data_IF_523929234865
#
_entry.id   IF_523929234865
#
_cell.length_a   1.000
_cell.length_b   1.000
_cell.length_c   1.000
_cell.angle_alpha   90.00
_cell.angle_beta   90.00
_cell.angle_gamma   90.00
#
_symmetry.space_group_name_H-M   'P 1'
#
loop_
_entity.id
_entity.type
_entity.pdbx_description
1 polymer ?
#
# COMPACT_ATOMS: atom_id res chain seq x y z
N UNK A 1 79.72 34.44 -108.41
CA UNK A 1 80.20 35.52 -107.86
C UNK A 1 79.54 36.59 -106.70
N UNK A 2 79.39 36.25 -105.76
CA UNK A 2 78.67 37.60 -104.41
C UNK A 2 77.67 38.35 -105.24
N UNK A 3 76.52 38.17 -103.88
CA UNK A 3 76.81 38.67 -102.79
C UNK A 3 74.88 38.75 -102.60
N UNK A 4 74.71 38.52 -100.72
CA UNK A 4 73.28 38.99 -100.56
C UNK A 4 72.90 40.08 -99.75
N UNK A 5 71.90 40.54 -99.92
CA UNK A 5 71.51 41.79 -99.14
C UNK A 5 70.14 42.27 -99.48
N UNK A 6 69.02 43.00 -98.62
CA UNK A 6 68.29 42.39 -97.32
C UNK A 6 66.75 42.83 -97.65
N UNK A 7 66.29 42.10 -96.60
CA UNK A 7 64.79 42.21 -96.09
C UNK A 7 64.15 43.52 -96.45
N UNK A 8 62.53 43.19 -96.91
CA UNK A 8 61.79 44.13 -96.65
C UNK A 8 60.77 43.84 -96.46
N UNK A 9 60.51 44.76 -95.17
CA UNK A 9 59.06 44.46 -94.47
C UNK A 9 58.00 45.09 -94.79
N UNK A 10 56.72 43.56 -94.90
CA UNK A 10 55.47 44.21 -95.36
C UNK A 10 54.68 44.70 -94.34
N UNK A 11 53.76 45.53 -94.78
CA UNK A 11 53.07 46.67 -94.29
C UNK A 11 51.89 45.97 -93.42
N UNK A 12 51.37 46.24 -92.03
CA UNK A 12 50.69 46.09 -91.19
C UNK A 12 49.03 46.47 -91.98
N UNK A 13 48.32 45.64 -92.38
CA UNK A 13 46.90 46.06 -92.07
C UNK A 13 46.21 46.26 -90.72
N UNK A 14 45.86 47.65 -90.91
CA UNK A 14 44.75 48.20 -89.28
C UNK A 14 43.34 47.47 -89.83
N UNK A 15 43.14 46.66 -88.97
CA UNK A 15 41.85 46.16 -88.40
C UNK A 15 40.67 47.24 -87.80
N UNK A 16 39.64 47.23 -88.21
CA UNK A 16 38.37 48.33 -87.97
C UNK A 16 38.33 48.27 -86.01
N UNK A 17 38.21 49.23 -85.59
CA UNK A 17 38.05 49.32 -84.09
C UNK A 17 36.78 48.21 -83.55
N UNK A 18 36.73 47.57 -82.66
CA UNK A 18 35.40 46.66 -82.46
C UNK A 18 34.42 48.13 -81.88
N UNK A 19 32.89 47.80 -82.32
CA UNK A 19 31.96 48.65 -81.24
C UNK A 19 31.70 48.23 -80.21
N UNK A 20 31.55 48.92 -79.57
CA UNK A 20 31.23 49.23 -78.12
C UNK A 20 30.17 48.72 -77.52
N UNK A 21 29.64 48.00 -77.50
CA UNK A 21 28.56 47.15 -76.50
C UNK A 21 28.53 48.24 -75.47
N UNK A 22 27.52 49.42 -75.33
CA UNK A 22 26.94 49.92 -73.83
C UNK A 22 26.00 49.17 -73.58
N UNK A 23 26.77 48.09 -72.20
CA UNK A 23 25.95 47.87 -71.23
C UNK A 23 25.55 48.86 -70.48
N UNK A 24 24.05 48.85 -70.85
CA UNK A 24 22.98 49.61 -70.03
C UNK A 24 22.78 49.55 -68.97
N UNK A 25 23.68 49.77 -67.71
CA UNK A 25 23.54 49.66 -65.97
C UNK A 25 21.84 49.66 -65.83
N UNK A 26 21.25 48.80 -64.83
CA UNK A 26 20.05 48.24 -64.70
C UNK A 26 19.42 49.38 -64.13
N UNK A 27 18.30 50.04 -64.58
CA UNK A 27 17.80 51.19 -64.00
C UNK A 27 17.27 50.83 -62.63
N UNK A 28 17.23 52.14 -61.91
CA UNK A 28 17.65 51.97 -60.44
C UNK A 28 16.42 51.35 -59.49
N UNK A 29 14.81 51.37 -60.53
CA UNK A 29 13.63 50.47 -59.93
C UNK A 29 13.49 49.53 -60.15
N UNK A 30 14.33 48.88 -60.92
CA UNK A 30 14.77 47.45 -61.30
C UNK A 30 15.61 46.68 -59.64
N UNK A 31 15.96 47.50 -59.15
CA UNK A 31 16.94 47.12 -57.59
C UNK A 31 16.40 47.35 -56.82
N UNK A 32 15.21 48.33 -56.47
CA UNK A 32 14.20 48.53 -55.51
C UNK A 32 13.10 47.62 -55.69
N UNK A 33 12.88 47.14 -57.00
CA UNK A 33 11.69 45.77 -57.11
C UNK A 33 12.37 44.50 -56.41
N UNK A 34 13.83 44.17 -56.73
CA UNK A 34 14.55 42.69 -56.40
C UNK A 34 14.69 42.95 -55.22
N UNK A 35 15.03 44.43 -54.34
CA UNK A 35 15.12 44.25 -52.78
C UNK A 35 13.90 44.15 -52.10
N UNK A 36 12.79 44.44 -52.36
CA UNK A 36 11.35 44.30 -51.91
C UNK A 36 10.79 42.92 -52.17
N UNK A 37 11.56 42.38 -52.88
CA UNK A 37 11.00 40.63 -53.16
C UNK A 37 11.84 39.96 -52.71
N UNK A 38 13.38 40.47 -52.34
CA UNK A 38 14.04 39.54 -51.18
C UNK A 38 13.47 40.40 -49.74
N UNK A 39 12.92 41.12 -49.26
CA UNK A 39 12.68 41.42 -48.22
C UNK A 39 11.23 40.47 -47.96
N UNK A 40 10.47 40.24 -48.65
CA UNK A 40 9.36 39.69 -48.42
C UNK A 40 9.63 38.40 -48.35
N UNK A 41 10.57 37.98 -49.16
CA UNK A 41 11.05 36.34 -48.80
C UNK A 41 11.77 36.19 -47.44
N UNK A 42 12.68 36.64 -47.10
CA UNK A 42 13.14 37.19 -45.99
C UNK A 42 12.64 37.09 -44.42
N UNK A 43 11.16 37.81 -44.79
CA UNK A 43 10.20 37.70 -43.95
C UNK A 43 9.17 36.72 -43.81
N UNK A 44 8.72 35.88 -45.04
CA UNK A 44 8.00 34.82 -44.75
C UNK A 44 9.09 33.64 -44.38
N UNK A 45 10.06 33.51 -44.68
CA UNK A 45 11.00 32.48 -43.89
C UNK A 45 10.85 32.89 -42.46
N UNK A 46 11.15 33.91 -42.01
CA UNK A 46 10.97 34.37 -40.52
C UNK A 46 9.88 34.08 -39.96
N UNK A 47 8.62 34.40 -41.09
CA UNK A 47 7.32 33.81 -39.98
C UNK A 47 7.00 32.30 -39.70
N UNK A 48 8.07 31.28 -40.90
CA UNK A 48 7.65 30.64 -41.06
C UNK A 48 8.52 29.14 -39.97
N UNK A 49 9.98 29.97 -39.36
CA UNK A 49 10.61 29.78 -38.41
C UNK A 49 9.65 30.19 -37.31
N UNK A 50 9.23 31.31 -36.85
CA UNK A 50 8.40 31.62 -35.59
C UNK A 50 7.36 30.53 -35.57
N UNK A 51 6.41 30.18 -36.82
CA UNK A 51 5.35 28.76 -36.41
C UNK A 51 6.02 27.74 -36.04
N UNK A 52 7.32 27.09 -36.82
CA UNK A 52 7.52 25.87 -36.59
C UNK A 52 8.56 25.86 -35.02
N UNK A 53 8.83 26.60 -33.87
CA UNK A 53 8.96 27.16 -33.26
C UNK A 53 8.22 26.63 -32.34
N UNK A 54 6.82 27.55 -32.51
CA UNK A 54 5.88 27.72 -31.77
C UNK A 54 5.16 26.27 -31.82
N UNK A 55 4.74 25.46 -32.96
CA UNK A 55 4.50 23.92 -32.98
C UNK A 55 5.87 23.50 -32.21
N UNK A 56 6.91 23.53 -32.23
CA UNK A 56 7.92 22.67 -31.14
C UNK A 56 7.71 22.96 -29.83
N UNK A 57 7.52 24.16 -29.81
CA UNK A 57 7.09 24.38 -28.23
C UNK A 57 5.83 23.95 -27.52
N UNK A 58 4.94 24.15 -28.14
CA UNK A 58 3.48 23.47 -28.08
C UNK A 58 3.17 21.98 -27.79
N UNK A 59 4.37 21.17 -28.66
CA UNK A 59 4.10 20.16 -28.69
C UNK A 59 3.54 19.23 -27.33
N UNK A 60 2.00 18.72 -27.04
CA UNK A 60 1.75 18.23 -26.07
C UNK A 60 2.66 17.30 -25.65
N UNK A 61 3.09 16.68 -23.96
CA UNK A 61 4.33 15.65 -24.33
C UNK A 61 3.27 14.28 -24.63
N UNK A 62 3.77 13.35 -24.73
CA UNK A 62 3.62 12.39 -24.92
C UNK A 62 2.51 11.93 -23.56
N UNK A 63 1.69 11.47 -23.74
CA UNK A 63 0.51 10.72 -22.57
C UNK A 63 1.09 9.65 -22.02
N UNK A 64 1.87 9.56 -20.48
CA UNK A 64 2.62 8.69 -20.27
C UNK A 64 1.69 7.13 -20.43
N UNK A 65 2.68 6.50 -21.21
CA UNK A 65 2.01 5.36 -21.29
C UNK A 65 1.38 4.47 -19.93
N UNK A 66 0.78 4.25 -19.34
CA UNK A 66 -0.10 3.41 -18.30
C UNK A 66 0.32 2.56 -18.50
N UNK A 67 1.45 1.51 -18.25
CA UNK A 67 1.52 0.24 -17.94
C UNK A 67 0.18 -0.60 -17.35
N UNK A 68 -0.02 -1.71 -18.08
CA UNK A 68 -1.35 -1.85 -16.82
C UNK A 68 -0.29 -2.94 -15.73
N UNK A 69 -1.21 -2.80 -14.49
CA UNK A 69 -0.57 -3.55 -13.53
C UNK A 69 -0.44 -5.03 -13.76
N UNK A 70 0.78 -5.84 -13.97
CA UNK A 70 1.25 -7.22 -14.37
C UNK A 70 0.79 -7.92 -12.88
N UNK A 71 -0.37 -8.92 -12.99
CA UNK A 71 -1.04 -9.53 -11.89
C UNK A 71 0.24 -9.96 -11.18
N UNK A 72 0.40 -9.80 -9.72
CA UNK A 72 1.78 -10.08 -9.00
C UNK A 72 1.28 -11.61 -8.07
N UNK A 73 1.83 -12.91 -7.86
CA UNK A 73 1.51 -14.21 -7.53
C UNK A 73 0.96 -13.59 -6.27
N UNK A 74 -0.28 -14.13 -5.39
CA UNK A 74 -0.02 -14.08 -3.89
C UNK A 74 0.00 -15.52 -3.34
N UNK A 75 1.11 -15.35 -2.67
CA UNK A 75 1.32 -16.55 -1.75
C UNK A 75 0.45 -16.59 -0.84
N UNK A 76 -0.49 -17.13 -0.45
CA UNK A 76 -1.51 -17.50 0.34
C UNK A 76 -0.87 -18.69 1.65
N UNK A 77 0.08 -17.97 2.76
CA UNK A 77 0.00 -18.71 3.74
C UNK A 77 -0.65 -19.69 4.40
N UNK A 78 -0.80 -21.28 4.61
CA UNK A 78 -1.31 -21.97 5.57
C UNK A 78 -2.29 -21.11 6.75
N UNK A 79 -3.48 -21.35 7.26
CA UNK A 79 -3.96 -21.04 8.78
C UNK A 79 -3.24 -21.69 9.52
N UNK A 80 -2.45 -20.78 10.60
CA UNK A 80 -1.87 -21.48 11.73
C UNK A 80 -2.59 -22.64 12.57
N UNK A 81 -1.81 -23.56 12.90
CA UNK A 81 -2.22 -24.98 13.05
C UNK A 81 -1.33 -25.34 14.61
N UNK A 82 -1.99 -25.88 15.74
CA UNK A 82 -1.19 -25.98 16.74
C UNK A 82 -0.23 -26.78 16.41
N UNK A 83 0.95 -26.61 16.89
CA UNK A 83 2.09 -27.46 16.86
C UNK A 83 2.28 -28.28 18.25
N UNK A 84 1.49 -28.18 19.35
CA UNK A 84 1.32 -29.09 20.28
C UNK A 84 -0.09 -29.79 20.48
N UNK A 85 0.24 -30.84 20.90
CA UNK A 85 -1.37 -31.77 21.64
C UNK A 85 -1.85 -30.79 22.24
N UNK A 86 -3.09 -30.71 22.66
CA UNK A 86 -4.16 -30.34 24.05
C UNK A 86 -3.98 -31.09 24.95
N UNK A 87 -3.73 -31.15 26.03
CA UNK A 87 -3.85 -32.14 27.13
C UNK A 87 -5.10 -32.27 27.18
N UNK A 88 -5.46 -33.79 27.60
CA UNK A 88 -6.88 -34.39 28.69
C UNK A 88 -7.71 -33.14 29.45
N UNK A 89 -8.33 -32.95 29.07
CA UNK A 89 -9.13 -31.84 30.48
C UNK A 89 -10.56 -32.30 30.57
N UNK A 90 -11.14 -31.94 31.50
CA UNK A 90 -12.68 -32.04 31.40
C UNK A 90 -13.55 -31.18 30.63
N UNK A 91 -14.95 -32.20 29.88
CA UNK A 91 -15.53 -31.77 29.50
C UNK A 91 -17.16 -32.26 29.64
N UNK A 92 -16.98 -32.46 30.95
CA UNK A 92 -18.44 -32.74 31.32
C UNK A 92 -19.39 -31.84 31.32
N UNK A 93 -19.38 -30.86 31.32
CA UNK A 93 -20.45 -29.36 31.43
C UNK A 93 -20.61 -29.15 30.20
N UNK A 94 -21.90 -28.90 29.85
CA UNK A 94 -21.81 -28.12 28.36
C UNK A 94 -21.16 -26.74 27.98
N UNK A 95 -21.07 -26.45 29.26
CA UNK A 95 -20.42 -25.34 29.07
C UNK A 95 -18.73 -25.27 28.81
N UNK A 96 -18.04 -26.49 29.19
CA UNK A 96 -16.36 -27.00 29.35
C UNK A 96 -16.57 -27.55 27.62
N UNK A 97 -17.39 -27.87 27.72
CA UNK A 97 -17.67 -28.82 26.40
C UNK A 97 -17.76 -27.67 25.14
N UNK A 98 -17.57 -26.24 25.42
CA UNK A 98 -18.09 -25.93 24.27
C UNK A 98 -17.07 -25.25 24.44
N UNK A 99 -15.81 -24.83 25.04
CA UNK A 99 -14.32 -24.03 25.09
C UNK A 99 -13.28 -24.79 24.24
N UNK A 100 -13.25 -24.64 23.15
CA UNK A 100 -12.30 -25.51 22.33
C UNK A 100 -10.88 -25.81 23.12
N UNK A 101 -10.28 -26.65 22.50
CA UNK A 101 -9.23 -27.57 22.66
C UNK A 101 -8.21 -27.16 21.99
N UNK A 102 -8.44 -26.16 21.04
CA UNK A 102 -7.85 -25.86 19.77
C UNK A 102 -8.32 -24.30 19.20
N UNK A 103 -7.17 -23.57 19.21
CA UNK A 103 -7.54 -22.59 18.58
C UNK A 103 -6.41 -22.05 17.67
N UNK A 104 -6.49 -21.94 16.41
CA UNK A 104 -5.29 -21.83 15.36
C UNK A 104 -3.73 -22.69 15.82
N UNK A 105 -2.67 -21.72 16.34
CA UNK A 105 -2.02 -22.51 16.84
C UNK A 105 -1.05 -22.88 18.21
N UNK A 106 -2.69 -22.20 19.22
CA UNK A 106 -2.78 -22.37 20.57
C UNK A 106 -3.22 -23.60 20.91
N UNK A 107 -2.84 -24.53 21.78
CA UNK A 107 -3.64 -25.66 22.43
C UNK A 107 -3.49 -25.50 23.92
N UNK A 108 -4.67 -25.83 24.75
CA UNK A 108 -5.19 -25.76 25.92
C UNK A 108 -4.02 -26.54 26.55
N UNK A 109 -3.31 -26.63 27.53
CA UNK A 109 -1.57 -26.87 28.08
C UNK A 109 -2.38 -27.25 29.94
N UNK A 110 -3.30 -26.09 30.14
CA UNK A 110 -3.68 -26.06 31.38
C UNK A 110 -4.82 -26.23 31.43
N UNK A 111 -5.89 -26.84 32.89
CA UNK A 111 -7.04 -26.82 33.22
C UNK A 111 -7.31 -26.53 34.74
N UNK A 112 -7.95 -25.11 35.05
CA UNK A 112 -8.10 -24.72 36.49
C UNK A 112 -9.65 -24.45 36.89
N UNK A 113 -10.18 -24.75 38.16
CA UNK A 113 -11.06 -24.71 38.29
C UNK A 113 -11.31 -23.28 39.46
N UNK A 114 -10.55 -22.12 39.46
CA UNK A 114 -10.68 -20.84 40.14
C UNK A 114 -11.86 -21.32 40.89
N UNK A 115 -11.87 -21.24 42.13
CA UNK A 115 -12.53 -21.50 43.98
C UNK A 115 -12.82 -19.65 44.06
N UNK A 116 -12.25 -18.84 43.88
CA UNK A 116 -12.77 -17.72 44.37
C UNK A 116 -13.91 -17.26 43.76
N UNK A 117 -13.87 -17.49 42.23
CA UNK A 117 -14.72 -17.12 40.99
C UNK A 117 -16.21 -17.73 41.34
N UNK A 118 -16.36 -18.92 41.85
CA UNK A 118 -17.48 -19.67 42.69
C UNK A 118 -17.72 -19.53 43.64
N UNK A 119 -16.72 -18.83 44.83
CA UNK A 119 -17.30 -18.12 46.13
C UNK A 119 -17.75 -16.61 45.76
N UNK A 120 -17.40 -15.97 44.31
CA UNK A 120 -18.11 -14.77 43.82
C UNK A 120 -19.53 -15.43 43.54
N UNK A 121 -20.12 -16.36 43.34
CA UNK A 121 -21.16 -16.51 43.06
C UNK A 121 -21.94 -17.36 41.54
N UNK A 122 -20.16 -17.34 40.71
CA UNK A 122 -20.26 -18.14 39.81
C UNK A 122 -21.19 -19.44 39.71
N UNK A 123 -21.89 -20.24 38.71
CA UNK A 123 -22.28 -21.14 38.64
C UNK A 123 -20.97 -22.62 38.19
N UNK A 124 -20.58 -21.89 37.46
CA UNK A 124 -19.56 -22.63 36.94
C UNK A 124 -18.07 -21.58 36.33
N UNK A 125 -16.94 -21.69 36.74
CA UNK A 125 -15.91 -20.88 36.62
C UNK A 125 -14.50 -22.20 36.05
N UNK A 126 -13.94 -21.90 34.61
CA UNK A 126 -12.58 -22.00 34.24
C UNK A 126 -11.61 -21.24 33.95
N UNK A 127 -10.40 -21.38 34.55
CA UNK A 127 -8.99 -21.11 33.62
C UNK A 127 -8.94 -21.60 32.42
N UNK A 128 -8.42 -21.75 31.75
CA UNK A 128 -7.69 -22.41 30.77
C UNK A 128 -6.51 -21.67 30.00
N UNK A 129 -4.99 -22.30 29.98
CA UNK A 129 -4.16 -21.78 29.36
C UNK A 129 -3.54 -22.31 28.18
N UNK A 130 -3.41 -21.47 26.97
CA UNK A 130 -3.56 -21.65 25.65
C UNK A 130 -2.05 -21.24 25.39
N UNK A 131 -1.02 -22.32 24.60
CA UNK A 131 0.52 -22.01 24.24
C UNK A 131 0.42 -22.61 23.27
N UNK A 132 1.54 -22.01 22.58
CA UNK A 132 2.14 -22.31 20.88
C UNK A 132 3.71 -22.51 20.74
N UNK A 133 3.66 -23.38 21.55
CA UNK A 133 4.82 -24.10 21.92
C UNK A 133 5.41 -24.90 23.38
N UNK A 134 6.42 -25.10 23.41
CA UNK A 134 6.42 -25.94 24.72
C UNK A 134 6.83 -24.91 25.79
N UNK A 135 6.10 -24.95 26.82
CA UNK A 135 5.68 -24.11 28.25
C UNK A 135 7.21 -23.58 28.80
N UNK A 136 7.59 -24.46 28.61
CA UNK A 136 8.97 -24.04 29.21
C UNK A 136 9.84 -23.09 28.55
N UNK A 137 9.81 -22.37 27.53
CA UNK A 137 10.82 -21.70 26.53
C UNK A 137 9.99 -20.49 25.95
N UNK A 138 8.83 -20.03 26.10
CA UNK A 138 8.08 -19.09 25.84
C UNK A 138 6.67 -18.54 27.01
N UNK A 139 6.78 -17.30 26.95
CA UNK A 139 5.68 -16.31 28.07
C UNK A 139 4.73 -16.51 27.45
N UNK A 140 4.32 -16.51 25.79
CA UNK A 140 3.16 -16.50 25.11
C UNK A 140 2.04 -16.91 25.53
N UNK A 141 2.15 -17.32 26.96
CA UNK A 141 0.95 -18.25 27.26
C UNK A 141 -0.35 -17.07 27.05
N UNK A 142 -1.39 -17.83 26.40
CA UNK A 142 -2.82 -16.98 26.53
C UNK A 142 -3.16 -17.37 27.65
N UNK A 143 -4.09 -16.66 28.42
CA UNK A 143 -4.93 -16.99 29.76
C UNK A 143 -6.38 -17.24 29.31
N UNK A 144 -7.44 -18.05 29.05
CA UNK A 144 -9.02 -17.69 29.37
C UNK A 144 -8.97 -17.86 30.42
N UNK A 145 -9.61 -16.82 31.33
CA UNK A 145 -11.03 -17.00 31.83
C UNK A 145 -12.63 -17.03 31.26
N UNK A 146 -13.15 -17.91 31.97
CA UNK A 146 -14.27 -18.54 31.45
C UNK A 146 -15.34 -18.50 32.71
N UNK A 147 -16.49 -17.87 33.04
CA UNK A 147 -17.43 -18.07 34.03
C UNK A 147 -18.83 -17.68 33.40
N UNK A 148 -20.18 -18.51 33.97
CA UNK A 148 -21.36 -18.30 34.08
C UNK A 148 -21.75 -18.02 35.35
N UNK A 149 -22.23 -16.91 35.39
CA UNK A 149 -23.61 -16.50 36.10
C UNK A 149 -24.78 -16.80 36.47
N UNK A 150 -25.64 -16.62 37.40
CA UNK A 150 -27.11 -16.54 38.19
C UNK A 150 -27.57 -15.50 37.50
N UNK A 151 -26.97 -14.12 36.81
CA UNK A 151 -27.63 -12.74 36.42
C UNK A 151 -26.77 -12.11 35.75
N UNK A 152 -26.84 -11.24 35.08
CA UNK A 152 -26.29 -10.10 34.25
C UNK A 152 -25.82 -9.09 35.11
N UNK A 153 -26.21 -9.04 36.17
CA UNK A 153 -25.72 -7.49 37.58
C UNK A 153 -24.61 -8.42 38.11
N UNK A 154 -24.59 -9.86 38.49
CA UNK A 154 -23.22 -11.18 38.60
C UNK A 154 -22.22 -10.89 37.43
N UNK A 155 -22.19 -11.09 36.36
CA UNK A 155 -21.58 -11.15 35.50
C UNK A 155 -21.00 -9.94 35.26
N UNK A 156 -21.69 -8.91 35.58
CA UNK A 156 -20.99 -7.17 35.28
C UNK A 156 -20.45 -7.00 35.84
N UNK A 157 -20.95 -6.96 37.48
CA UNK A 157 -19.95 -6.86 38.76
C UNK A 157 -18.88 -7.58 38.71
N UNK A 158 -18.41 -8.91 38.61
CA UNK A 158 -17.39 -9.60 38.49
C UNK A 158 -16.20 -8.75 37.14
N UNK A 159 -16.80 -8.71 35.78
CA UNK A 159 -15.80 -8.21 34.87
C UNK A 159 -15.55 -6.57 35.13
N UNK A 160 -16.17 -6.07 36.15
CA UNK A 160 -15.89 -4.81 36.76
C UNK A 160 -14.89 -4.82 37.74
N UNK A 161 -15.14 -6.35 38.59
CA UNK A 161 -13.54 -6.14 39.27
C UNK A 161 -12.51 -7.07 39.30
N UNK A 162 -12.71 -7.27 38.04
CA UNK A 162 -11.10 -7.94 37.75
C UNK A 162 -10.10 -6.56 37.48
N UNK A 163 -10.79 -5.03 37.42
CA UNK A 163 -9.65 -4.39 37.49
C UNK A 163 -8.71 -4.10 36.40
N UNK A 164 -9.50 -4.31 34.67
CA UNK A 164 -8.41 -5.23 33.87
C UNK A 164 -7.59 -3.60 33.04
N UNK A 165 -6.34 -3.43 33.08
CA UNK A 165 -5.75 -2.53 32.98
C UNK A 165 -6.22 -1.77 31.56
N UNK A 166 -5.83 -0.38 31.73
CA UNK A 166 -5.87 0.72 30.32
C UNK A 166 -7.68 0.93 30.43
N UNK A 167 -7.54 1.81 29.81
CA UNK A 167 -8.86 2.64 29.24
C UNK A 167 -9.31 1.31 28.04
N UNK A 168 -10.68 1.31 28.05
CA UNK A 168 -11.46 0.39 26.99
C UNK A 168 -10.71 1.13 25.33
N UNK A 169 -10.34 0.47 24.83
CA UNK A 169 -10.11 1.50 23.45
C UNK A 169 -10.66 0.72 21.94
N UNK A 170 -11.85 -0.30 22.40
CA UNK A 170 -13.08 -0.71 21.46
C UNK A 170 -13.69 -1.75 22.32
N UNK A 171 -15.51 -1.40 21.78
CA UNK A 171 -16.37 -1.79 22.79
C UNK A 171 -17.50 -1.88 21.53
N UNK A 172 -17.63 -3.65 21.06
CA UNK A 172 -18.54 -4.35 20.44
C UNK A 172 -19.56 -4.96 20.65
N UNK A 173 -21.05 -4.36 20.05
CA UNK A 173 -21.62 -5.60 19.98
C UNK A 173 -21.83 -6.65 18.59
N UNK A 174 -21.65 -8.44 19.83
CA UNK A 174 -21.46 -9.41 18.55
C UNK A 174 -22.68 -9.43 18.21
N UNK A 175 -22.62 -9.69 17.05
CA UNK A 175 -24.01 -10.24 16.52
C UNK A 175 -24.33 -11.65 15.43
N UNK A 176 -24.83 -12.50 16.01
CA UNK A 176 -25.33 -13.77 15.43
C UNK A 176 -26.64 -13.61 14.51
N UNK A 177 -26.72 -13.72 12.87
CA UNK A 177 -28.08 -13.15 11.87
C UNK A 177 -28.43 -12.43 12.15
N UNK A 178 -27.69 -10.90 12.80
CA UNK A 178 -28.27 -9.27 12.78
C UNK A 178 -28.82 -9.55 14.30
N UNK A 179 -28.98 -10.16 15.27
CA UNK A 179 -29.36 -10.18 16.47
C UNK A 179 -27.87 -10.21 17.49
N UNK A 180 -28.20 -8.92 18.55
CA UNK A 180 -27.30 -8.73 19.52
C UNK A 180 -26.98 -10.31 20.25
N UNK A 181 -25.46 -10.84 20.22
CA UNK A 181 -25.62 -11.89 21.44
C UNK A 181 -24.65 -11.78 22.56
N UNK A 182 -24.33 -10.95 21.96
CA UNK A 182 -22.95 -10.38 23.61
C UNK A 182 -22.69 -8.94 23.11
N UNK A 183 -21.59 -8.51 23.64
CA UNK A 183 -20.60 -7.15 23.69
C UNK A 183 -18.67 -7.47 24.40
N UNK A 184 -18.58 -7.34 23.07
CA UNK A 184 -17.08 -7.56 23.28
C UNK A 184 -15.91 -6.10 23.25
N UNK A 185 -15.31 -6.17 24.09
CA UNK A 185 -14.63 -5.35 24.54
C UNK A 185 -13.02 -5.06 25.08
N UNK A 186 -12.23 -4.45 24.40
CA UNK A 186 -10.46 -4.79 24.38
C UNK A 186 -9.91 -3.92 25.22
N UNK A 187 -9.04 -4.26 26.06
CA UNK A 187 -8.24 -3.42 27.07
C UNK A 187 -6.78 -3.59 26.64
N UNK A 188 -6.25 -2.45 26.64
CA UNK A 188 -4.59 -2.45 26.52
C UNK A 188 -3.84 -2.18 27.63
N UNK A 189 -2.80 -3.12 27.84
CA UNK A 189 -1.64 -2.71 29.09
C UNK A 189 -1.24 -1.38 28.94
N UNK A 190 -1.42 -0.80 29.78
CA UNK A 190 -0.90 0.64 29.98
C UNK A 190 0.24 0.96 29.86
N UNK A 191 1.09 0.01 29.65
CA UNK A 191 3.10 -0.07 29.28
C UNK A 191 3.00 -1.05 27.58
N UNK A 192 1.94 -1.51 27.74
CA UNK A 192 1.57 -2.18 26.10
C UNK A 192 2.40 -3.24 25.86
N UNK A 193 2.56 -3.99 26.89
CA UNK A 193 3.04 -5.33 26.99
C UNK A 193 2.47 -6.44 26.58
N UNK A 194 1.21 -6.12 26.37
CA UNK A 194 -0.24 -7.11 26.56
C UNK A 194 -1.77 -6.54 26.00
N UNK A 195 -2.56 -7.33 25.80
CA UNK A 195 -4.04 -6.50 25.94
C UNK A 195 -5.09 -7.94 26.78
N UNK A 196 -6.05 -7.32 27.26
CA UNK A 196 -7.43 -8.57 27.66
C UNK A 196 -8.14 -8.12 26.69
N UNK A 197 -9.19 -9.17 26.18
CA UNK A 197 -10.17 -9.02 25.58
C UNK A 197 -11.32 -9.43 26.41
N UNK A 198 -12.39 -8.74 26.80
CA UNK A 198 -13.59 -9.25 27.73
C UNK A 198 -14.44 -9.10 26.75
N UNK A 199 -15.10 -10.32 26.98
CA UNK A 199 -17.02 -11.10 26.05
C UNK A 199 -17.54 -11.55 26.83
N UNK A 200 -19.26 -10.72 27.09
CA UNK A 200 -20.23 -10.96 27.54
C UNK A 200 -21.14 -10.93 26.66
N UNK A 201 -22.19 -12.16 27.12
CA UNK A 201 -23.67 -12.59 26.92
C UNK A 201 -24.99 -11.82 28.02
N UNK A 202 -24.23 -11.14 29.20
CA UNK A 202 -24.88 -11.60 30.32
C UNK A 202 -25.27 -12.00 31.59
N UNK A 203 -25.12 -13.34 30.86
CA UNK A 203 -25.03 -14.80 31.94
C UNK A 203 -23.52 -15.78 31.72
N UNK A 204 -22.61 -15.42 31.03
CA UNK A 204 -21.70 -15.70 30.52
C UNK A 204 -20.59 -14.57 30.77
N UNK A 205 -19.46 -14.71 30.82
CA UNK A 205 -18.12 -13.80 30.80
C UNK A 205 -16.64 -14.35 30.28
N UNK A 206 -16.32 -14.14 29.05
CA UNK A 206 -15.15 -14.74 28.86
C UNK A 206 -14.07 -13.79 28.73
N UNK A 207 -12.80 -13.66 29.30
CA UNK A 207 -12.12 -12.50 29.00
C UNK A 207 -10.61 -13.60 29.32
N UNK A 208 -9.83 -13.12 27.60
CA UNK A 208 -8.88 -13.59 27.28
C UNK A 208 -7.65 -12.72 27.25
N UNK A 209 -6.33 -13.08 28.07
CA UNK A 209 -5.36 -12.35 27.97
C UNK A 209 -4.17 -12.97 27.53
N UNK A 210 -3.22 -11.74 26.64
CA UNK A 210 -2.25 -12.38 26.33
C UNK A 210 -1.14 -11.25 26.19
N UNK A 211 -0.30 -11.37 26.01
CA UNK A 211 0.97 -10.29 25.15
C UNK A 211 0.46 -10.00 23.56
N UNK A 212 0.70 -8.68 23.40
CA UNK A 212 0.43 -7.95 22.54
C UNK A 212 -0.75 -7.55 22.11
N UNK A 213 -1.08 -8.31 20.46
CA UNK A 213 -1.99 -8.07 20.11
C UNK A 213 -2.97 -9.84 19.85
N UNK A 214 -1.84 -10.76 20.81
CA UNK A 214 -2.52 -12.15 20.04
C UNK A 214 -4.00 -12.48 21.24
N UNK A 215 -4.41 -11.65 22.16
CA UNK A 215 -5.45 -11.80 22.69
C UNK A 215 -6.72 -11.52 22.12
N UNK A 216 -6.52 -10.68 20.93
CA UNK A 216 -7.78 -10.06 19.70
C UNK A 216 -8.02 -10.87 18.63
N UNK A 217 -6.74 -11.32 18.40
CA UNK A 217 -6.65 -12.92 17.49
C UNK A 217 -6.89 -13.72 17.55
N UNK A 218 -6.88 -14.05 19.10
CA UNK A 218 -7.49 -15.55 19.67
C UNK A 218 -9.14 -15.02 19.77
N UNK A 219 -8.87 -14.13 19.95
CA UNK A 219 -10.94 -13.53 20.47
C UNK A 219 -11.51 -14.15 19.07
N UNK A 220 -10.94 -13.22 18.16
CA UNK A 220 -11.46 -13.34 16.63
C UNK A 220 -11.71 -14.68 15.95
N UNK A 221 -10.35 -15.73 16.30
CA UNK A 221 -10.56 -17.24 15.74
C UNK A 221 -11.35 -18.41 17.08
N UNK A 222 -11.57 -17.37 18.25
CA UNK A 222 -12.48 -18.83 19.06
C UNK A 222 -13.81 -18.53 18.77
N UNK A 223 -14.39 -17.51 17.73
CA UNK A 223 -15.99 -17.58 17.25
C UNK A 223 -16.39 -16.99 17.95
N UNK A 224 -16.55 -16.07 19.12
CA UNK A 224 -17.54 -15.84 19.95
C UNK A 224 -18.16 -14.27 19.78
#
# INVERSE_FOLDING_TARGET
>A
MSQPGPEGELPKRRRPAPEKLEVRPPSAETLRRRRLIATIAAAVIGVAVVILVLVLINRPDPEPTVLEPVPGETVTAPVPTASLAPIERDTSTAFLAALPSTVLQWAVVDQQVPQGILDEGALEAYTLVYADGPVDDDPSSLVLSAAQWRSPEAAAGHLASLGLPGEPVASQEVLVAGAAVGTMTTYPDVDGSGASVAWSNGATTFVARAPGETATTFYDAFGM
#
